data_IF_924060001998
#
_entry.id   IF_924060001998
#
_cell.length_a   1.000
_cell.length_b   1.000
_cell.length_c   1.000
_cell.angle_alpha   90.00
_cell.angle_beta   90.00
_cell.angle_gamma   90.00
#
_symmetry.space_group_name_H-M   'P 1'
#
loop_
_entity.id
_entity.type
_entity.pdbx_description
1 polymer ?
#
# COMPACT_ATOMS: atom_id res chain seq x y z
N UNK A 1 5.54 -32.48 -38.58
CA UNK A 1 5.42 -30.59 -37.94
C UNK A 1 4.92 -30.48 -36.90
N UNK A 2 5.88 -30.36 -35.31
CA UNK A 2 5.54 -29.78 -34.33
C UNK A 2 5.04 -28.43 -34.01
N UNK A 3 3.88 -27.86 -33.91
CA UNK A 3 3.68 -26.23 -33.54
C UNK A 3 4.33 -26.16 -31.98
N UNK A 4 5.16 -25.03 -32.12
CA UNK A 4 5.79 -24.81 -30.59
C UNK A 4 4.13 -24.07 -29.73
N UNK A 5 4.01 -25.25 -28.62
CA UNK A 5 3.17 -24.50 -27.27
C UNK A 5 3.94 -23.55 -26.77
N UNK A 6 3.36 -22.20 -27.30
CA UNK A 6 3.78 -21.07 -26.15
C UNK A 6 2.80 -20.71 -24.85
N UNK A 7 3.89 -21.16 -24.14
CA UNK A 7 3.23 -21.22 -22.95
C UNK A 7 2.61 -19.38 -22.72
N UNK A 8 1.71 -19.16 -23.15
CA UNK A 8 1.49 -17.63 -22.17
C UNK A 8 1.21 -17.99 -21.09
N UNK A 9 2.22 -17.36 -20.09
CA UNK A 9 1.81 -17.02 -18.81
C UNK A 9 0.76 -16.16 -18.75
N UNK A 10 -0.40 -16.54 -18.47
CA UNK A 10 -1.16 -15.18 -17.50
C UNK A 10 -0.70 -14.66 -16.82
N UNK A 11 -0.25 -13.13 -16.68
CA UNK A 11 0.03 -12.37 -16.07
C UNK A 11 -1.09 -12.51 -14.58
N UNK A 12 -0.96 -12.52 -13.35
CA UNK A 12 -1.75 -12.72 -12.21
C UNK A 12 -2.30 -11.04 -12.44
N UNK A 13 -3.09 -10.96 -12.89
CA UNK A 13 -3.72 -9.41 -12.64
C UNK A 13 -4.54 -9.54 -11.14
N UNK A 14 -3.59 -8.71 -10.49
CA UNK A 14 -4.30 -8.90 -9.10
C UNK A 14 -5.33 -7.94 -8.73
N UNK A 15 -6.37 -8.50 -8.35
CA UNK A 15 -8.07 -8.60 -8.49
C UNK A 15 -8.09 -8.02 -7.25
N UNK A 16 -8.86 -7.30 -6.63
CA UNK A 16 -9.06 -6.28 -5.51
C UNK A 16 -10.07 -7.42 -5.15
N UNK A 17 -10.46 -8.39 -3.89
CA UNK A 17 -11.44 -8.65 -3.71
C UNK A 17 -12.34 -7.93 -2.67
N UNK A 18 -12.99 -7.49 -3.08
CA UNK A 18 -13.75 -6.46 -2.36
C UNK A 18 -14.79 -7.21 -1.15
N UNK A 19 -14.83 -8.33 -1.12
CA UNK A 19 -15.52 -9.30 -0.11
C UNK A 19 -14.35 -9.51 1.23
N UNK A 20 -13.34 -9.01 0.80
CA UNK A 20 -12.39 -9.08 1.81
C UNK A 20 -11.81 -7.78 2.82
N UNK A 21 -11.68 -8.03 4.21
CA UNK A 21 -10.96 -7.21 4.95
C UNK A 21 -9.58 -7.31 5.23
N UNK A 22 -8.94 -6.70 5.15
CA UNK A 22 -7.46 -6.53 5.55
C UNK A 22 -7.52 -6.41 6.95
N UNK A 23 -6.14 -6.12 7.78
CA UNK A 23 -5.79 -5.13 8.93
C UNK A 23 -4.31 -4.95 8.57
N UNK A 24 -4.48 -3.80 9.24
CA UNK A 24 -3.00 -3.26 9.84
C UNK A 24 -2.38 -3.43 11.31
N UNK A 25 -1.74 -4.13 11.10
CA UNK A 25 -0.89 -4.09 12.40
C UNK A 25 0.37 -3.55 12.56
N UNK A 26 0.63 -2.59 13.56
CA UNK A 26 1.45 -1.42 13.33
C UNK A 26 2.43 -1.67 15.45
N UNK A 27 3.83 -2.33 14.68
CA UNK A 27 5.03 -2.29 15.79
C UNK A 27 5.66 -1.49 16.46
N UNK A 28 5.80 -0.74 17.26
CA UNK A 28 6.92 0.57 16.84
C UNK A 28 7.66 0.00 19.07
N UNK A 29 9.11 -0.35 18.05
CA UNK A 29 10.23 -0.69 19.34
C UNK A 29 10.97 0.68 19.33
N UNK A 30 11.66 0.34 20.48
CA UNK A 30 12.57 1.19 20.94
C UNK A 30 14.18 0.96 20.61
N UNK A 31 14.16 1.14 18.97
CA UNK A 31 16.12 0.86 18.17
C UNK A 31 17.14 1.42 18.84
N UNK A 32 17.00 3.21 19.29
CA UNK A 32 17.80 3.22 20.17
C UNK A 32 18.09 2.12 21.76
N UNK A 33 17.49 2.01 22.46
CA UNK A 33 17.37 0.74 23.59
C UNK A 33 18.35 -0.66 23.05
N UNK A 34 17.43 -1.06 21.72
CA UNK A 34 17.63 -2.25 21.36
C UNK A 34 19.46 -2.02 20.54
N UNK A 35 19.73 -1.10 19.97
CA UNK A 35 21.30 -0.48 19.81
C UNK A 35 22.21 -1.07 20.79
N UNK A 36 21.49 -0.28 21.93
CA UNK A 36 23.01 -0.49 23.07
C UNK A 36 23.18 -1.37 23.74
N UNK A 37 21.20 -2.44 23.56
CA UNK A 37 21.78 -3.88 24.07
C UNK A 37 22.72 -4.48 23.44
N UNK A 38 23.12 -4.13 22.36
CA UNK A 38 23.93 -5.51 20.95
C UNK A 38 23.25 -5.69 19.79
N UNK A 39 22.08 -5.30 19.92
CA UNK A 39 21.08 -5.68 18.80
C UNK A 39 21.09 -5.50 17.48
N UNK A 40 21.93 -6.00 16.12
CA UNK A 40 22.16 -5.25 15.00
C UNK A 40 20.65 -5.08 14.19
N UNK A 41 20.34 -3.40 14.87
CA UNK A 41 19.32 -3.15 14.18
C UNK A 41 19.32 -2.68 12.58
N UNK A 42 20.36 -2.81 12.17
CA UNK A 42 20.51 -2.53 10.27
C UNK A 42 20.05 -3.36 9.48
N UNK A 43 19.95 -4.90 10.51
CA UNK A 43 19.28 -5.42 9.22
C UNK A 43 17.14 -5.40 9.41
N UNK A 44 16.99 -4.69 9.91
CA UNK A 44 15.54 -4.77 10.59
C UNK A 44 15.29 -3.22 9.16
N UNK A 45 15.24 -3.64 8.16
CA UNK A 45 13.95 -2.78 7.24
C UNK A 45 13.12 -3.41 7.36
N UNK A 46 11.42 -2.07 7.21
CA UNK A 46 10.25 -2.46 7.23
C UNK A 46 10.22 -2.61 5.99
N UNK A 47 9.65 -4.04 5.57
CA UNK A 47 9.05 -4.40 4.42
C UNK A 47 7.62 -4.56 4.23
N UNK A 48 7.02 -4.06 4.54
CA UNK A 48 5.33 -4.37 4.69
C UNK A 48 4.82 -5.41 4.99
N UNK A 49 5.73 -6.40 5.24
CA UNK A 49 5.00 -7.62 5.90
C UNK A 49 5.77 -8.08 7.05
N UNK A 50 4.65 -8.94 7.38
CA UNK A 50 5.01 -9.33 9.09
C UNK A 50 7.08 -10.12 8.86
N UNK A 51 7.50 -9.62 9.57
CA UNK A 51 8.77 -10.30 10.16
C UNK A 51 8.94 -10.99 11.38
N UNK A 52 9.23 -12.17 11.46
CA UNK A 52 8.99 -12.83 12.63
C UNK A 52 10.24 -12.86 13.48
N UNK A 53 11.01 -12.53 12.42
CA UNK A 53 12.85 -12.50 13.30
C UNK A 53 13.32 -11.39 13.93
N UNK A 54 12.49 -10.06 13.49
CA UNK A 54 12.75 -9.11 13.65
C UNK A 54 11.39 -8.82 15.40
N UNK A 55 10.52 -9.47 14.96
CA UNK A 55 9.68 -9.59 16.15
C UNK A 55 10.31 -10.08 17.37
N UNK A 56 10.77 -11.14 17.05
CA UNK A 56 11.26 -12.14 18.12
C UNK A 56 12.68 -11.16 19.14
N UNK A 57 13.37 -10.79 17.77
CA UNK A 57 14.78 -10.02 18.33
C UNK A 57 14.19 -8.17 18.92
N UNK A 58 13.37 -7.86 18.64
CA UNK A 58 12.90 -6.95 19.17
C UNK A 58 11.80 -7.30 20.32
N UNK A 59 11.34 -8.02 20.77
CA UNK A 59 10.26 -8.07 21.72
C UNK A 59 10.65 -7.43 23.11
N UNK A 60 11.20 -7.11 23.58
CA UNK A 60 12.26 -6.45 24.97
C UNK A 60 11.60 -4.83 24.33
N UNK A 61 11.97 -4.77 23.14
CA UNK A 61 11.97 -2.99 23.04
C UNK A 61 10.46 -2.15 22.87
N UNK A 62 9.18 -3.26 22.65
CA UNK A 62 8.13 -2.74 22.70
C UNK A 62 8.20 -1.39 23.11
N UNK A 63 7.62 -0.22 22.60
CA UNK A 63 7.34 0.63 23.19
C UNK A 63 5.83 0.28 23.44
N UNK A 64 5.19 0.63 24.60
CA UNK A 64 4.04 0.68 25.21
C UNK A 64 2.92 1.96 25.47
N UNK A 65 2.05 1.52 24.98
CA UNK A 65 0.90 2.80 25.44
C UNK A 65 0.93 4.19 24.05
N UNK A 66 1.50 3.58 23.17
CA UNK A 66 1.52 4.54 22.04
C UNK A 66 -0.06 4.26 21.70
N UNK A 67 -0.51 5.78 20.90
CA UNK A 67 -1.53 5.80 20.39
C UNK A 67 -0.98 6.06 19.01
N UNK A 68 -2.26 5.59 18.14
CA UNK A 68 -2.17 5.74 16.88
C UNK A 68 -3.83 5.93 16.20
N UNK A 69 -3.36 7.00 15.20
CA UNK A 69 -4.70 7.19 14.64
C UNK A 69 -4.66 7.38 13.04
N UNK A 70 -5.98 6.66 12.56
CA UNK A 70 -5.92 6.74 11.06
C UNK A 70 -6.75 7.48 10.57
N UNK A 71 -6.92 7.63 9.06
CA UNK A 71 -7.78 8.56 8.79
C UNK A 71 -7.96 7.44 7.27
N UNK A 72 -9.37 7.42 6.89
CA UNK A 72 -9.63 6.76 5.47
C UNK A 72 -9.19 7.81 4.46
N UNK A 73 -8.64 7.62 3.63
CA UNK A 73 -8.60 8.77 2.60
C UNK A 73 -9.01 8.83 1.26
N UNK A 74 -9.79 7.51 0.57
CA UNK A 74 -10.33 7.20 0.18
C UNK A 74 -10.32 6.15 -0.10
N UNK A 75 -11.62 5.41 -1.48
CA UNK A 75 -11.93 4.12 -1.99
C UNK A 75 -11.02 4.01 -3.26
N UNK A 76 -11.19 2.49 -3.03
CA UNK A 76 -10.28 1.88 -4.41
C UNK A 76 -10.82 1.05 -5.28
N UNK A 77 -10.76 1.33 -6.47
CA UNK A 77 -11.54 0.58 -7.85
C UNK A 77 -10.93 0.06 -8.35
N UNK A 78 -11.07 -0.69 -9.65
CA UNK A 78 -10.17 -1.83 -10.83
C UNK A 78 -11.02 -0.40 -11.79
N UNK A 79 -10.20 -0.33 -12.42
CA UNK A 79 -10.22 0.14 -14.07
C UNK A 79 -9.63 -0.84 -15.06
N UNK A 80 -10.52 -1.01 -16.01
CA UNK A 80 -10.30 -1.96 -17.07
C UNK A 80 -10.05 -0.90 -18.16
N UNK A 81 -8.63 -0.64 -18.80
CA UNK A 81 -8.44 -0.07 -19.85
C UNK A 81 -7.28 -0.84 -20.88
N UNK A 82 -8.14 -1.24 -22.21
CA UNK A 82 -7.14 -1.86 -23.52
C UNK A 82 -6.76 -2.91 -22.82
N UNK A 83 -7.57 -4.15 -21.87
CA UNK A 83 -7.35 -5.72 -21.49
C UNK A 83 -6.27 -4.91 -20.25
N UNK A 84 -5.88 -4.03 -19.70
CA UNK A 84 -5.05 -4.14 -18.82
C UNK A 84 -5.71 -3.47 -17.38
N UNK A 85 -5.24 -4.57 -16.10
CA UNK A 85 -6.14 -3.52 -14.83
C UNK A 85 -5.36 -2.59 -14.22
N UNK A 86 -5.75 -1.59 -14.09
CA UNK A 86 -5.43 -0.46 -12.92
C UNK A 86 -5.88 -0.49 -12.09
N UNK A 87 -5.51 0.07 -10.83
CA UNK A 87 -6.13 0.48 -9.39
C UNK A 87 -6.16 1.72 -9.46
N UNK A 88 -7.53 2.60 -9.12
CA UNK A 88 -7.87 3.82 -8.90
C UNK A 88 -8.06 4.36 -7.71
N UNK A 89 -8.25 5.20 -7.22
CA UNK A 89 -8.34 5.86 -6.11
C UNK A 89 -9.05 7.01 -5.64
N UNK A 90 -9.78 6.56 -5.01
CA UNK A 90 -10.98 7.83 -5.09
C UNK A 90 -10.55 9.18 -3.53
N UNK A 91 -10.22 10.16 -4.22
CA UNK A 91 -9.69 10.99 -3.51
C UNK A 91 -10.70 11.66 -3.28
N UNK A 92 -11.03 12.36 -1.89
CA UNK A 92 -11.88 13.64 -1.28
C UNK A 92 -11.10 14.85 -1.61
N UNK A 93 -11.73 16.19 -1.80
CA UNK A 93 -11.70 16.60 -2.72
C UNK A 93 -10.39 17.58 -1.80
N UNK A 94 -10.44 17.27 -0.70
CA UNK A 94 -9.57 18.31 0.67
C UNK A 94 -8.22 17.67 0.24
N UNK A 95 -8.37 16.49 0.13
CA UNK A 95 -6.89 15.63 -0.08
C UNK A 95 -6.40 15.90 -1.95
N UNK A 96 -7.22 15.85 -2.68
CA UNK A 96 -6.93 16.37 -3.99
C UNK A 96 -6.25 17.56 -3.47
N UNK A 97 -6.80 18.87 -3.25
CA UNK A 97 -5.83 20.05 -2.83
C UNK A 97 -5.03 19.88 -2.35
N UNK A 98 -4.49 19.34 -1.27
CA UNK A 98 -3.68 19.10 -0.21
C UNK A 98 -2.44 18.49 -1.12
N UNK A 99 -2.40 17.47 -2.02
CA UNK A 99 -1.63 17.36 -3.34
C UNK A 99 -1.82 17.91 -4.62
N UNK A 100 -2.15 19.00 -4.46
CA UNK A 100 -2.31 19.58 -6.14
C UNK A 100 -2.58 19.38 -7.42
N UNK A 101 -4.03 18.06 -6.98
CA UNK A 101 -4.70 17.11 -8.00
C UNK A 101 -5.46 17.91 -7.89
N UNK A 102 -5.78 17.81 -9.72
CA UNK A 102 -7.39 18.61 -10.41
C UNK A 102 -8.48 17.41 -10.75
N UNK A 103 -9.52 18.23 -11.08
CA UNK A 103 -10.37 16.71 -12.18
C UNK A 103 -9.63 16.52 -13.37
N UNK A 104 -8.58 17.62 -13.90
CA UNK A 104 -8.48 17.54 -15.21
C UNK A 104 -6.82 16.17 -14.90
N UNK A 105 -6.60 15.80 -13.91
CA UNK A 105 -5.25 14.95 -13.67
C UNK A 105 -5.77 13.59 -13.27
N UNK A 106 -7.66 13.59 -13.37
CA UNK A 106 -8.48 12.41 -12.99
C UNK A 106 -8.39 11.42 -13.82
N UNK A 107 -7.86 9.78 -14.13
CA UNK A 107 -8.25 8.97 -14.32
C UNK A 107 -9.65 8.41 -14.53
N UNK A 108 -10.83 8.69 -13.67
CA UNK A 108 -11.93 8.83 -14.10
C UNK A 108 -12.84 9.80 -13.01
N UNK A 109 -13.96 10.12 -13.61
CA UNK A 109 -14.74 10.81 -12.52
C UNK A 109 -16.07 9.98 -12.93
N UNK A 110 -16.74 10.35 -11.79
CA UNK A 110 -18.29 9.50 -11.72
C UNK A 110 -19.27 10.11 -10.93
N UNK A 111 -20.00 10.96 -11.01
CA UNK A 111 -20.92 11.85 -10.14
C UNK A 111 -19.96 12.55 -9.57
N UNK A 112 -20.00 12.73 -8.26
CA UNK A 112 -19.04 13.88 -7.58
C UNK A 112 -17.85 13.05 -6.77
N UNK A 113 -17.45 11.88 -7.05
CA UNK A 113 -16.55 11.28 -7.03
C UNK A 113 -15.38 11.60 -8.65
N UNK A 114 -14.01 11.36 -8.24
CA UNK A 114 -13.09 11.69 -8.39
C UNK A 114 -11.86 10.61 -8.42
N UNK A 115 -11.15 9.60 -9.34
CA UNK A 115 -10.26 9.01 -8.97
C UNK A 115 -9.23 9.01 -9.90
N UNK A 116 -7.94 8.95 -9.36
CA UNK A 116 -6.66 9.29 -9.62
C UNK A 116 -5.62 7.72 -9.86
N UNK A 117 -4.66 7.27 -10.93
CA UNK A 117 -3.85 6.53 -10.73
C UNK A 117 -2.39 6.69 -9.57
N UNK A 118 -2.27 5.49 -8.84
CA UNK A 118 -0.79 5.55 -8.20
C UNK A 118 0.13 6.46 -8.86
N UNK A 119 0.28 6.36 -9.99
CA UNK A 119 0.93 7.25 -10.13
C UNK A 119 1.28 8.58 -10.92
N UNK A 120 -0.08 9.09 -10.64
CA UNK A 120 -0.96 10.81 -10.66
C UNK A 120 -0.62 11.01 -9.17
N UNK A 121 -0.98 10.37 -8.44
CA UNK A 121 -0.55 11.28 -6.93
C UNK A 121 0.64 11.06 -6.69
N UNK A 122 1.75 10.02 -6.95
CA UNK A 122 3.30 9.64 -6.68
C UNK A 122 3.90 11.21 -7.58
N UNK A 123 3.32 11.71 -8.41
CA UNK A 123 4.25 12.56 -9.34
C UNK A 123 3.62 14.07 -8.72
N UNK A 124 3.25 13.82 -7.60
CA UNK A 124 2.81 15.32 -6.63
C UNK A 124 3.20 15.57 -5.68
#
# INVERSE_FOLDING_TARGET
MLAPIVNIKAASTDVVDTSKTGSITIHKYDMTAAKQAGVNTSQFTPIGKQDAAAEAALEKYVIKGVEFSYLRVGDVEQQSENGKIQMIYELPTTIQQILGLTSSDAAKTEGSKTYFTSQQINEK
#
